data_IF_175872201560
#
_entry.id   IF_175872201560
#
_cell.length_a   1.000
_cell.length_b   1.000
_cell.length_c   1.000
_cell.angle_alpha   90.00
_cell.angle_beta   90.00
_cell.angle_gamma   90.00
#
_symmetry.space_group_name_H-M   'P 1'
#
loop_
_entity.id
_entity.type
_entity.pdbx_description
1 polymer ?
#
# COMPACT_ATOMS: atom_id res chain seq x y z
N UNK A 1 -1.74 -3.35 15.05
CA UNK A 1 -2.75 -2.11 15.29
C UNK A 1 -2.86 -1.99 13.64
N UNK A 2 -4.38 -1.41 13.39
CA UNK A 2 -4.41 -0.73 12.15
C UNK A 2 -4.36 0.58 12.10
N UNK A 3 -4.36 1.21 11.36
CA UNK A 3 -4.35 2.84 11.46
C UNK A 3 -5.34 3.33 10.04
N UNK A 4 -5.90 4.52 9.88
CA UNK A 4 -6.27 4.71 8.51
C UNK A 4 -5.35 5.59 7.55
N UNK A 5 -5.20 5.76 6.30
CA UNK A 5 -4.57 6.39 5.89
C UNK A 5 -4.48 6.95 4.64
N UNK A 6 -4.38 7.96 3.87
CA UNK A 6 -4.69 8.50 2.75
C UNK A 6 -3.20 8.25 1.81
N UNK A 7 -3.63 8.01 0.74
CA UNK A 7 -2.25 8.20 -0.32
C UNK A 7 -1.93 9.85 -1.31
N UNK A 8 -1.61 10.04 -1.56
CA UNK A 8 -0.99 11.20 -2.47
C UNK A 8 -1.86 11.06 -3.57
N UNK A 9 -2.45 10.26 -4.27
CA UNK A 9 -3.78 10.18 -5.53
C UNK A 9 -4.95 10.03 -5.16
N UNK A 10 -5.16 10.44 -3.80
CA UNK A 10 -6.46 10.26 -3.47
C UNK A 10 -7.39 9.43 -2.67
N UNK A 11 -6.62 8.00 -2.79
CA UNK A 11 -7.05 6.85 -2.18
C UNK A 11 -6.87 7.20 -0.95
N UNK A 12 -8.22 6.19 0.00
CA UNK A 12 -8.37 5.79 1.51
C UNK A 12 -8.09 4.67 1.91
N UNK A 13 -7.39 4.82 2.55
CA UNK A 13 -6.87 3.05 2.68
C UNK A 13 -6.74 2.31 4.63
N UNK A 14 -6.63 1.19 4.97
CA UNK A 14 -6.15 1.07 6.17
C UNK A 14 -5.57 -0.04 6.47
N UNK A 15 -4.31 -0.10 6.87
CA UNK A 15 -3.04 -0.84 7.55
C UNK A 15 -2.31 -0.84 8.63
N UNK A 16 -0.95 -1.35 8.68
CA UNK A 16 -0.34 -1.28 9.40
C UNK A 16 -0.35 0.12 10.67
N UNK A 17 -0.68 -0.22 12.11
CA UNK A 17 -0.05 0.81 12.70
C UNK A 17 1.24 1.49 12.80
N UNK A 18 2.49 0.70 12.17
CA UNK A 18 3.69 1.50 11.95
C UNK A 18 4.06 1.73 10.55
N UNK A 19 2.71 2.38 10.03
CA UNK A 19 3.34 3.34 8.38
C UNK A 19 3.54 4.54 8.81
N UNK A 20 3.91 5.05 7.88
CA UNK A 20 5.18 6.27 7.83
C UNK A 20 4.46 6.97 6.44
N UNK A 21 4.30 8.30 6.58
CA UNK A 21 4.81 9.15 5.72
C UNK A 21 6.08 9.08 4.41
N UNK A 22 5.27 8.46 2.87
CA UNK A 22 6.33 7.89 2.32
C UNK A 22 6.69 6.31 2.13
N UNK A 23 5.60 5.71 2.82
CA UNK A 23 5.34 4.86 2.48
C UNK A 23 4.26 4.34 0.79
N UNK A 24 4.58 3.03 0.23
CA UNK A 24 4.11 3.22 -0.87
C UNK A 24 3.17 2.17 -1.13
N UNK A 25 2.07 2.49 -1.46
CA UNK A 25 0.80 1.01 -1.26
C UNK A 25 0.95 0.59 -2.74
N UNK A 26 1.16 -0.58 -3.12
CA UNK A 26 1.55 -1.26 -4.15
C UNK A 26 0.62 -2.28 -4.33
N UNK A 27 0.26 -2.49 -5.59
CA UNK A 27 -0.46 -4.09 -6.10
C UNK A 27 0.83 -4.74 -6.36
N UNK A 28 1.46 -5.57 -6.03
CA UNK A 28 2.50 -6.71 -6.81
C UNK A 28 1.70 -7.30 -7.59
N UNK A 29 2.60 -7.44 -8.69
CA UNK A 29 2.66 -8.71 -10.03
C UNK A 29 1.31 -9.94 -9.59
N UNK A 30 0.57 -10.81 -10.42
CA UNK A 30 -0.35 -11.51 -9.62
C UNK A 30 -0.36 -11.77 -8.27
N UNK A 31 -0.56 -10.23 -7.28
CA UNK A 31 -0.97 -10.08 -6.00
C UNK A 31 -2.43 -9.88 -6.41
N UNK A 32 -3.42 -10.31 -5.28
CA UNK A 32 -4.56 -10.00 -5.22
C UNK A 32 -5.09 -8.73 -4.19
N UNK A 33 -4.37 -8.48 -3.67
CA UNK A 33 -4.44 -6.95 -2.75
C UNK A 33 -3.17 -6.28 -2.63
N UNK A 34 -3.82 -5.08 -2.43
CA UNK A 34 -2.56 -4.37 -2.14
C UNK A 34 -1.60 -4.48 -0.99
N UNK A 35 -0.15 -4.35 -1.08
CA UNK A 35 1.02 -4.50 0.10
C UNK A 35 1.51 -2.62 0.31
N UNK A 36 2.17 -2.23 1.16
CA UNK A 36 2.89 -1.60 1.76
C UNK A 36 3.90 -1.98 2.29
N UNK A 37 4.91 -1.17 1.02
CA UNK A 37 5.97 -1.09 0.74
C UNK A 37 7.07 0.31 1.27
N UNK A 38 7.84 -0.17 1.93
CA UNK A 38 8.77 1.15 2.91
C UNK A 38 10.23 1.11 1.43
N UNK A 39 10.57 2.54 0.91
CA UNK A 39 11.72 2.44 0.19
C UNK A 39 13.49 2.45 1.50
N UNK A 40 13.79 2.04 0.67
CA UNK A 40 14.78 1.59 1.67
C UNK A 40 16.19 2.05 0.92
N UNK A 41 16.57 1.68 -0.03
CA UNK A 41 18.20 1.49 -1.06
C UNK A 41 17.89 1.47 -2.36
N UNK A 42 18.29 1.89 -3.34
CA UNK A 42 18.34 1.56 -4.20
C UNK A 42 17.52 0.01 -5.50
N UNK A 43 16.29 0.25 -5.12
CA UNK A 43 15.65 -0.37 -5.43
C UNK A 43 14.98 -1.44 -4.63
N UNK A 44 15.63 -1.34 -3.63
CA UNK A 44 15.44 -2.31 -2.65
C UNK A 44 13.92 -1.73 -1.48
N UNK A 45 12.92 -2.69 -1.03
CA UNK A 45 11.90 -2.17 -0.35
C UNK A 45 12.09 -3.14 0.91
N UNK A 46 11.46 -2.42 2.15
CA UNK A 46 10.83 -3.43 2.98
C UNK A 46 9.24 -3.85 3.47
N UNK A 47 9.04 -4.81 3.05
CA UNK A 47 7.82 -5.29 3.51
C UNK A 47 7.11 -4.02 4.88
N UNK A 48 6.41 -3.99 4.85
CA UNK A 48 5.42 -3.14 5.82
C UNK A 48 4.24 -4.16 6.21
N UNK A 49 3.56 -4.66 4.95
CA UNK A 49 2.38 -5.46 5.42
C UNK A 49 1.19 -5.55 4.19
N UNK A 50 -0.07 -5.84 4.41
CA UNK A 50 -0.90 -5.94 3.76
C UNK A 50 -1.90 -4.77 3.95
N UNK A 51 -2.36 -4.32 3.05
CA UNK A 51 -3.39 -3.16 3.27
C UNK A 51 -4.45 -3.24 2.53
N UNK A 52 -5.83 -2.94 2.72
CA UNK A 52 -6.79 -2.24 2.26
C UNK A 52 -6.89 -0.87 1.30
N UNK A 53 -7.54 -1.03 0.61
CA UNK A 53 -7.29 0.26 -0.06
C UNK A 53 -8.71 0.74 -1.09
N UNK A 54 -9.48 1.68 -0.83
CA UNK A 54 -11.07 1.68 -1.07
C UNK A 54 -11.10 1.83 -2.73
N UNK A 55 -11.66 1.44 -3.17
CA UNK A 55 -11.85 1.34 -4.70
C UNK A 55 -10.94 0.00 -5.31
N UNK A 56 -9.69 0.15 -4.65
CA UNK A 56 -8.61 -0.71 -5.82
C UNK A 56 -8.82 -1.98 -5.78
N UNK A 57 -9.51 -2.68 -4.74
CA UNK A 57 -9.57 -4.02 -4.51
C UNK A 57 -10.52 -4.35 -5.67
N UNK A 58 -11.05 -3.58 -6.80
CA UNK A 58 -12.23 -4.50 -7.84
C UNK A 58 -11.04 -4.55 -9.17
N UNK A 59 -10.03 -4.85 -9.20
CA UNK A 59 -8.97 -5.09 -9.69
C UNK A 59 -8.56 -4.05 -10.73
N UNK A 60 -8.88 -2.82 -10.46
CA UNK A 60 -8.90 -1.22 -11.23
C UNK A 60 -7.22 -0.84 -10.84
N UNK A 61 -6.26 -1.45 -10.24
CA UNK A 61 -5.18 -1.00 -9.87
C UNK A 61 -4.30 -1.61 -11.14
N UNK A 62 -4.62 -2.09 -11.89
CA UNK A 62 -3.72 -2.52 -13.64
C UNK A 62 -4.08 -2.15 -14.75
N UNK A 63 -4.65 -1.30 -14.67
CA UNK A 63 -5.28 -0.20 -15.96
C UNK A 63 -4.44 0.90 -16.47
#
# INVERSE_FOLDING_TARGET
GRKLFSTTNGYIGIGDITLEPGDLACVLLGGRTPFILRPVDHGKYRYIGECYLHGTMLGEALQ
#
